data_IF_125079667121
#
_entry.id   IF_125079667121
#
_cell.length_a   1.000
_cell.length_b   1.000
_cell.length_c   1.000
_cell.angle_alpha   90.00
_cell.angle_beta   90.00
_cell.angle_gamma   90.00
#
_symmetry.space_group_name_H-M   'P 1'
#
loop_
_entity.id
_entity.type
_entity.pdbx_description
1 polymer ?
#
# COMPACT_ATOMS: atom_id res chain seq x y z
N UNK A 1 15.55 7.40 -21.52
CA UNK A 1 15.64 6.90 -19.71
C UNK A 1 15.08 5.28 -20.11
N UNK A 2 15.18 4.41 -19.53
CA UNK A 2 14.64 3.10 -20.01
C UNK A 2 13.44 3.00 -19.22
N UNK A 3 12.33 3.04 -19.25
CA UNK A 3 10.83 3.13 -18.51
C UNK A 3 10.79 1.44 -19.29
N UNK A 4 10.45 0.30 -17.77
CA UNK A 4 9.29 -0.62 -17.67
C UNK A 4 8.25 -0.19 -18.24
N UNK A 5 7.66 -0.47 -19.31
CA UNK A 5 6.61 -0.85 -19.92
C UNK A 5 5.83 -1.72 -19.85
N UNK A 6 4.29 -1.39 -18.85
CA UNK A 6 3.24 -2.78 -18.63
C UNK A 6 1.98 -2.31 -19.33
N UNK A 7 1.07 -2.77 -19.41
CA UNK A 7 -0.12 -2.61 -19.69
C UNK A 7 -1.26 -1.36 -18.59
N UNK A 8 -0.71 -1.81 -17.24
CA UNK A 8 -0.60 -0.94 -16.23
C UNK A 8 -0.06 0.49 -16.23
N UNK A 9 1.00 0.25 -16.42
CA UNK A 9 1.72 1.46 -16.98
C UNK A 9 0.92 3.09 -18.03
N UNK A 10 0.46 1.67 -18.92
CA UNK A 10 -0.39 2.41 -19.91
C UNK A 10 -1.69 2.83 -19.69
N UNK A 11 -2.04 1.67 -19.05
CA UNK A 11 -3.73 2.23 -18.48
C UNK A 11 -3.90 3.22 -17.68
N UNK A 12 -3.01 4.06 -16.19
CA UNK A 12 -2.86 4.62 -15.78
C UNK A 12 -1.96 5.94 -16.04
N UNK A 13 -1.42 5.94 -17.13
CA UNK A 13 -0.62 6.73 -17.65
C UNK A 13 0.41 7.05 -16.83
N UNK A 14 1.03 5.98 -16.09
CA UNK A 14 2.54 5.99 -15.34
C UNK A 14 3.86 5.89 -15.65
N UNK A 15 4.87 6.40 -14.81
CA UNK A 15 5.99 6.19 -15.80
C UNK A 15 6.67 4.45 -15.06
N UNK A 16 6.22 4.43 -14.02
CA UNK A 16 6.71 3.34 -13.21
C UNK A 16 5.48 2.05 -12.79
N UNK A 17 5.58 0.95 -12.74
CA UNK A 17 4.52 -0.14 -12.70
C UNK A 17 4.45 0.04 -11.22
N UNK A 18 4.29 0.60 -10.59
CA UNK A 18 5.05 0.64 -8.67
C UNK A 18 3.36 1.54 -8.15
N UNK A 19 2.43 0.75 -7.63
CA UNK A 19 1.61 1.13 -7.27
C UNK A 19 1.62 1.49 -5.81
N UNK A 20 1.19 2.39 -4.95
CA UNK A 20 1.29 2.66 -3.66
C UNK A 20 0.53 1.74 -3.12
N UNK A 21 0.90 1.00 -1.57
CA UNK A 21 -0.83 0.53 -0.77
C UNK A 21 -1.71 0.84 -0.22
N UNK A 22 -2.82 1.22 -0.50
CA UNK A 22 -4.50 2.18 0.36
C UNK A 22 -3.54 1.73 1.94
N UNK A 23 -2.80 2.25 2.78
CA UNK A 23 -2.97 2.37 4.46
C UNK A 23 -3.63 2.99 4.95
N UNK A 24 -4.57 2.51 5.75
CA UNK A 24 -5.09 3.35 6.58
C UNK A 24 -4.01 3.87 7.97
N UNK A 25 -4.18 5.10 8.13
CA UNK A 25 -3.12 6.37 8.56
C UNK A 25 -1.71 6.33 7.90
N UNK A 26 -0.77 5.65 7.40
CA UNK A 26 0.34 5.63 6.80
C UNK A 26 -0.37 6.06 5.42
N UNK A 27 -0.84 6.00 4.69
CA UNK A 27 -1.32 6.50 2.92
C UNK A 27 -2.30 7.12 3.26
N UNK A 28 -1.38 8.74 3.78
CA UNK A 28 -2.20 9.85 3.57
C UNK A 28 -1.90 10.54 1.87
N UNK A 29 -2.76 11.55 1.89
CA UNK A 29 -2.48 12.23 0.96
C UNK A 29 -1.17 13.05 0.52
N UNK A 30 -0.44 13.16 1.04
CA UNK A 30 0.71 13.35 1.09
C UNK A 30 1.93 12.49 0.80
N UNK A 31 1.75 11.09 1.30
CA UNK A 31 2.41 10.19 0.64
C UNK A 31 1.53 9.52 -0.68
N UNK A 32 0.54 9.37 -1.11
CA UNK A 32 0.26 9.29 -2.18
C UNK A 32 0.69 10.34 -3.34
N UNK A 33 0.39 11.68 -3.18
CA UNK A 33 0.96 12.72 -3.93
C UNK A 33 2.75 12.69 -4.09
N UNK A 34 3.33 12.23 -3.34
CA UNK A 34 4.98 11.58 -3.49
C UNK A 34 4.97 10.90 -4.11
N UNK A 35 4.19 9.48 -3.85
CA UNK A 35 4.36 8.07 -5.27
C UNK A 35 3.88 9.19 -6.52
N UNK A 36 2.90 9.30 -6.56
CA UNK A 36 2.28 9.97 -7.66
C UNK A 36 3.35 10.64 -9.02
N UNK A 37 4.14 11.96 -7.70
CA UNK A 37 5.10 12.52 -8.23
C UNK A 37 6.33 12.32 -8.57
N UNK A 38 6.59 11.07 -8.01
CA UNK A 38 7.61 9.79 -8.44
C UNK A 38 7.08 9.20 -10.01
N UNK A 39 6.12 9.62 -9.90
CA UNK A 39 6.20 8.46 -11.38
C UNK A 39 5.31 7.20 -11.26
N UNK A 40 5.24 6.96 -10.00
CA UNK A 40 4.53 5.43 -9.44
C UNK A 40 2.69 6.04 -9.69
N UNK A 41 1.97 5.44 -9.17
CA UNK A 41 0.30 5.59 -9.00
C UNK A 41 0.14 5.45 -7.20
N UNK A 42 0.31 6.67 -6.81
CA UNK A 42 -0.63 7.28 -5.37
C UNK A 42 -1.93 6.77 -5.16
N UNK A 43 -1.67 5.85 -4.26
CA UNK A 43 -3.36 5.58 -3.42
C UNK A 43 -3.56 6.17 -2.14
N UNK A 44 -5.00 6.56 -1.94
CA UNK A 44 -5.11 6.91 -0.45
C UNK A 44 -5.75 5.94 0.23
N UNK A 45 -5.17 5.31 1.86
CA UNK A 45 -6.21 4.75 2.31
C UNK A 45 -6.76 4.53 3.17
N UNK A 46 -7.92 4.38 4.00
CA UNK A 46 -8.88 4.94 4.48
C UNK A 46 -9.94 5.22 4.29
N UNK A 47 -11.25 5.10 5.11
CA UNK A 47 -12.41 5.77 4.97
C UNK A 47 -12.79 6.96 5.83
N UNK A 48 -13.19 7.98 4.75
CA UNK A 48 -13.66 9.31 5.74
C UNK A 48 -13.21 10.44 5.50
N UNK A 49 -12.36 11.19 4.91
CA UNK A 49 -11.83 12.12 4.28
C UNK A 49 -12.35 12.62 2.70
N UNK A 50 -13.66 13.38 3.12
CA UNK A 50 -13.76 13.93 1.55
C UNK A 50 -13.16 15.28 1.44
N UNK A 51 -11.56 14.74 1.80
CA UNK A 51 -10.50 15.79 1.55
C UNK A 51 -9.15 15.33 0.92
N UNK A 52 -10.12 14.83 -0.57
CA UNK A 52 -9.38 14.69 -1.47
C UNK A 52 -8.01 15.51 -2.07
N UNK A 53 -8.74 17.04 -1.86
CA UNK A 53 -7.61 17.90 -1.92
C UNK A 53 -6.32 18.56 -1.53
N UNK A 54 -5.15 17.51 -2.76
CA UNK A 54 -3.99 17.66 -2.31
C UNK A 54 -4.03 19.28 -3.21
N UNK A 55 -4.02 20.34 -2.57
CA UNK A 55 -3.77 21.83 -3.20
C UNK A 55 -2.27 21.56 -2.82
N UNK A 56 -1.55 20.71 -3.94
CA UNK A 56 -0.14 20.81 -3.72
C UNK A 56 0.75 21.57 -4.99
N UNK A 57 0.02 22.02 -5.47
CA UNK A 57 0.15 23.54 -6.52
C UNK A 57 1.24 22.58 -7.57
N UNK A 58 1.41 21.72 -8.03
CA UNK A 58 1.51 20.67 -9.06
C UNK A 58 0.94 19.93 -9.54
N UNK A 59 1.73 19.45 -10.92
CA UNK A 59 1.16 18.66 -11.83
C UNK A 59 -0.49 17.87 -11.56
N UNK A 60 -1.48 17.97 -12.36
CA UNK A 60 -2.55 17.09 -12.51
C UNK A 60 -2.28 15.73 -12.18
N UNK A 61 -1.62 14.76 -11.24
CA UNK A 61 -1.36 13.30 -10.80
C UNK A 61 -2.66 12.53 -10.70
N UNK A 62 -2.63 11.22 -11.33
CA UNK A 62 -3.57 10.24 -11.07
C UNK A 62 -3.48 9.43 -9.18
N UNK A 63 -4.62 9.90 -8.87
CA UNK A 63 -4.86 9.40 -7.42
C UNK A 63 -5.75 8.46 -7.26
N UNK A 64 -5.57 6.87 -6.51
CA UNK A 64 -6.62 5.91 -6.57
C UNK A 64 -6.74 6.23 -5.13
N UNK A 65 -8.13 5.30 -4.96
CA UNK A 65 -8.58 4.84 -3.37
C UNK A 65 -8.56 3.42 -2.82
N UNK A 66 -8.46 3.38 -1.68
CA UNK A 66 -8.99 2.00 -1.21
C UNK A 66 -10.59 1.62 -0.67
N UNK A 67 -10.76 0.73 -0.37
CA UNK A 67 -12.32 0.41 0.90
C UNK A 67 -12.20 -0.74 0.74
N UNK A 68 -12.82 -0.99 1.70
CA UNK A 68 -12.75 -2.87 2.52
C UNK A 68 -14.29 -2.82 2.32
N UNK A 69 -14.59 -4.40 1.68
CA UNK A 69 -15.78 -4.91 1.58
C UNK A 69 -15.91 -6.37 2.28
N UNK A 70 -16.02 -6.59 3.14
CA UNK A 70 -15.99 -7.91 3.97
C UNK A 70 -17.42 -8.07 3.78
N UNK A 71 -17.89 -9.86 3.06
CA UNK A 71 -19.05 -10.20 3.38
C UNK A 71 -20.03 -10.31 4.49
N UNK A 72 -20.54 -9.62 4.64
CA UNK A 72 -21.14 -9.63 5.81
C UNK A 72 -22.91 -10.91 5.73
N UNK A 73 -23.44 -11.32 6.64
CA UNK A 73 -24.00 -12.25 6.37
C UNK A 73 -24.00 -13.99 5.79
N UNK A 74 -24.82 -14.57 5.81
CA UNK A 74 -24.27 -16.00 5.17
C UNK A 74 -23.64 -16.98 5.93
N UNK A 75 -22.70 -17.73 4.94
CA UNK A 75 -21.27 -17.95 5.38
C UNK A 75 -19.76 -17.15 5.84
N UNK A 76 -20.30 -16.24 5.99
CA UNK A 76 -19.40 -15.13 6.46
C UNK A 76 -18.70 -15.18 7.58
N UNK A 77 -17.46 -14.74 8.17
CA UNK A 77 -17.08 -15.04 9.73
C UNK A 77 -17.87 -13.88 10.21
N UNK A 78 -17.93 -14.53 11.43
CA UNK A 78 -19.25 -13.80 12.54
C UNK A 78 -18.85 -12.60 13.11
N UNK A 79 -17.25 -12.50 12.67
CA UNK A 79 -16.64 -11.00 13.61
C UNK A 79 -16.68 -10.85 12.02
N UNK A 80 -17.30 -10.73 10.82
CA UNK A 80 -17.22 -9.93 10.25
C UNK A 80 -18.58 -8.75 10.20
N UNK A 81 -17.70 -7.32 10.12
CA UNK A 81 -19.01 -6.31 9.94
C UNK A 81 -18.83 -5.31 9.17
N UNK A 82 -19.59 -4.33 9.23
CA UNK A 82 -19.62 -3.53 7.69
C UNK A 82 -18.63 -2.25 7.83
N UNK A 83 -17.77 -2.05 7.26
CA UNK A 83 -16.20 -1.52 7.56
C UNK A 83 -16.57 0.22 7.28
N UNK A 84 -17.87 0.02 6.37
CA UNK A 84 -18.42 1.52 5.99
C UNK A 84 -19.03 2.10 6.85
N UNK A 85 -19.88 1.25 7.68
CA UNK A 85 -20.75 1.85 8.88
C UNK A 85 -21.92 2.05 8.20
N UNK A 86 -22.58 1.94 7.23
CA UNK A 86 -23.45 1.84 5.94
C UNK A 86 -23.43 3.16 5.36
N UNK A 87 -22.05 3.67 5.38
CA UNK A 87 -21.89 5.01 4.25
C UNK A 87 -21.11 4.83 3.20
N UNK A 88 -21.32 3.88 2.50
CA UNK A 88 -20.79 2.93 1.41
C UNK A 88 -20.71 4.37 0.40
N UNK A 89 -22.38 4.62 0.17
CA UNK A 89 -22.77 4.87 -1.17
C UNK A 89 -22.35 6.27 -1.00
N UNK A 90 -22.44 7.04 -0.07
CA UNK A 90 -21.37 8.47 -0.23
C UNK A 90 -20.40 8.26 -0.06
N UNK A 91 -19.29 7.27 -0.33
CA UNK A 91 -18.09 7.50 -0.75
C UNK A 91 -17.98 6.68 -1.79
N UNK A 92 -18.73 6.16 -2.65
CA UNK A 92 -18.70 5.85 -3.99
C UNK A 92 -19.10 6.94 -4.49
N UNK A 93 -19.92 8.59 -3.80
CA UNK A 93 -20.56 9.29 -5.27
C UNK A 93 -18.96 10.46 -4.26
N UNK A 94 -18.28 10.39 -3.54
CA UNK A 94 -17.32 11.22 -3.41
C UNK A 94 -15.78 10.64 -4.36
N UNK A 95 -15.83 9.12 -4.49
CA UNK A 95 -14.94 8.80 -5.58
C UNK A 95 -15.28 8.90 -7.04
N UNK A 96 -16.58 8.91 -7.40
CA UNK A 96 -16.90 9.47 -8.47
C UNK A 96 -16.92 10.89 -8.84
N UNK A 97 -17.01 11.88 -8.21
CA UNK A 97 -17.05 13.01 -8.09
C UNK A 97 -15.52 13.47 -8.20
N UNK A 98 -14.52 12.77 -7.63
CA UNK A 98 -13.47 13.19 -7.37
C UNK A 98 -12.47 12.62 -8.28
N UNK A 99 -13.40 11.99 -9.12
CA UNK A 99 -12.26 11.16 -10.77
C UNK A 99 -11.17 10.47 -10.34
N UNK A 100 -11.66 9.72 -9.06
CA UNK A 100 -10.04 8.92 -8.77
C UNK A 100 -9.75 8.16 -9.99
N UNK A 101 -8.30 7.83 -10.35
CA UNK A 101 -7.90 6.85 -11.43
C UNK A 101 -8.20 5.52 -11.17
N UNK A 102 -8.39 4.59 -10.27
CA UNK A 102 -8.60 3.61 -9.81
C UNK A 102 -9.21 2.98 -8.31
N UNK A 103 -9.69 2.55 -8.25
CA UNK A 103 -10.84 1.87 -6.73
C UNK A 103 -9.85 0.61 -6.67
N UNK A 104 -10.09 0.05 -5.48
CA UNK A 104 -9.90 -1.17 -4.63
C UNK A 104 -10.40 -1.44 -3.71
N UNK A 105 -10.59 -2.77 -4.39
CA UNK A 105 -11.53 -3.52 -2.80
C UNK A 105 -10.24 -4.12 -2.20
N UNK A 106 -10.05 -4.00 -0.53
CA UNK A 106 -8.53 -4.57 -0.45
C UNK A 106 -9.27 -5.63 0.38
N UNK A 107 -10.65 -6.41 0.84
CA UNK A 107 -10.94 -6.64 1.43
C UNK A 107 -11.98 -7.30 1.00
N UNK A 108 -12.18 -8.88 0.53
CA UNK A 108 -13.49 -9.47 0.07
C UNK A 108 -13.40 -9.34 -1.02
N UNK A 109 -15.00 -8.67 -1.87
CA UNK A 109 -15.45 -9.11 -2.84
C UNK A 109 -16.20 -7.87 -3.26
N UNK A 110 -16.41 -6.71 -4.31
CA UNK A 110 -17.18 -5.45 -4.13
C UNK A 110 -18.59 -5.79 -4.77
N UNK A 111 -19.54 -5.20 -4.08
CA UNK A 111 -20.71 -5.47 -4.77
C UNK A 111 -21.03 -5.28 -6.67
N UNK A 112 -21.62 -6.11 -7.04
CA UNK A 112 -21.53 -5.74 -8.63
C UNK A 112 -21.93 -4.26 -8.91
N UNK A 113 -23.37 -3.66 -7.86
CA UNK A 113 -23.52 -2.44 -8.32
C UNK A 113 -22.78 -1.15 -7.80
N UNK A 114 -22.27 -1.57 -7.16
CA UNK A 114 -20.37 -0.26 -7.03
C UNK A 114 -19.80 -0.64 -7.74
N UNK A 115 -19.51 -1.79 -8.79
CA UNK A 115 -18.54 -2.06 -10.06
C UNK A 115 -19.25 -1.18 -11.04
N UNK A 116 -20.32 -1.53 -11.12
CA UNK A 116 -21.41 -1.16 -12.39
C UNK A 116 -21.34 0.68 -12.58
N UNK A 117 -21.66 0.90 -10.90
CA UNK A 117 -21.41 2.73 -10.94
C UNK A 117 -20.33 3.19 -11.06
N UNK A 118 -19.18 2.51 -11.07
CA UNK A 118 -17.81 2.94 -10.83
C UNK A 118 -17.50 2.98 -12.37
N UNK A 119 -17.42 1.57 -13.16
CA UNK A 119 -17.62 1.58 -14.55
C UNK A 119 -18.24 2.67 -15.15
N UNK A 120 -19.74 3.02 -14.77
CA UNK A 120 -20.25 4.52 -15.44
C UNK A 120 -19.38 5.65 -15.42
N UNK A 121 -18.96 5.65 -14.41
CA UNK A 121 -18.05 7.04 -14.24
C UNK A 121 -16.47 6.69 -15.01
N UNK A 122 -16.29 5.67 -15.62
CA UNK A 122 -14.88 5.64 -16.42
C UNK A 122 -13.95 4.90 -15.15
N UNK A 123 -14.09 4.67 -14.10
CA UNK A 123 -12.95 4.51 -12.85
C UNK A 123 -13.16 2.81 -13.13
N UNK A 124 -11.61 2.16 -13.35
CA UNK A 124 -11.60 1.16 -13.30
C UNK A 124 -11.67 0.43 -11.62
N UNK A 125 -11.33 -0.95 -11.62
CA UNK A 125 -12.14 -1.68 -10.23
C UNK A 125 -10.75 -2.44 -9.99
N UNK A 126 -10.09 -2.63 -9.02
CA UNK A 126 -9.23 -3.66 -9.19
C UNK A 126 -9.40 -4.74 -7.30
N UNK A 127 -9.10 -5.90 -7.37
CA UNK A 127 -9.86 -6.66 -6.03
C UNK A 127 -8.66 -7.46 -5.49
N UNK A 128 -8.09 -7.01 -4.54
CA UNK A 128 -7.19 -7.93 -3.79
C UNK A 128 -7.62 -9.35 -3.53
N UNK A 129 -6.82 -10.41 -3.29
CA UNK A 129 -7.38 -11.66 -3.52
C UNK A 129 -5.66 -12.18 -2.88
N UNK A 130 -6.47 -13.46 -1.78
CA UNK A 130 -4.72 -13.93 -1.15
C UNK A 130 -5.29 -15.12 -1.58
N UNK A 131 -5.54 -15.57 -2.19
CA UNK A 131 -6.12 -16.96 -2.33
C UNK A 131 -6.26 -17.14 -4.05
N UNK A 132 -5.59 -18.07 -4.87
CA UNK A 132 -6.21 -18.45 -6.28
C UNK A 132 -7.93 -18.15 -6.57
N UNK A 133 -8.37 -19.45 -5.75
CA UNK A 133 -9.93 -19.45 -5.59
C UNK A 133 -11.30 -18.16 -5.20
N UNK A 134 -9.86 -17.05 -5.02
CA UNK A 134 -11.11 -16.04 -5.13
C UNK A 134 -11.22 -15.37 -6.11
N UNK A 135 -10.45 -15.41 -6.89
CA UNK A 135 -10.39 -14.95 -8.06
C UNK A 135 -12.01 -14.77 -9.52
N UNK A 136 -11.98 -16.36 -9.21
CA UNK A 136 -13.57 -16.22 -10.48
C UNK A 136 -14.75 -15.37 -9.76
N UNK A 137 -14.71 -15.53 -7.99
CA UNK A 137 -15.34 -14.55 -7.68
C UNK A 137 -15.44 -12.84 -7.85
N UNK A 138 -14.37 -12.46 -7.54
CA UNK A 138 -13.86 -11.54 -8.30
C UNK A 138 -14.18 -10.89 -9.39
N UNK A 139 -13.70 -11.62 -10.38
CA UNK A 139 -13.76 -11.60 -12.15
C UNK A 139 -15.68 -11.25 -12.21
N UNK A 140 -16.25 -12.54 -11.48
CA UNK A 140 -17.98 -12.45 -11.47
C UNK A 140 -18.63 -10.99 -11.31
N UNK A 141 -17.98 -10.74 -10.75
CA UNK A 141 -18.11 -9.09 -10.07
C UNK A 141 -17.96 -7.98 -11.08
N UNK A 142 -17.13 -8.40 -11.87
CA UNK A 142 -16.70 -7.34 -13.04
C UNK A 142 -15.60 -6.07 -12.99
N UNK A 143 -14.87 -7.07 -11.83
CA UNK A 143 -13.57 -6.26 -12.09
C UNK A 143 -12.38 -6.11 -13.06
N UNK A 144 -11.95 -5.11 -13.30
CA UNK A 144 -10.45 -4.95 -14.07
C UNK A 144 -9.42 -5.65 -13.67
N UNK A 145 -9.23 -5.99 -12.52
CA UNK A 145 -7.76 -5.65 -12.41
C UNK A 145 -7.44 -7.07 -11.06
N UNK A 146 -6.35 -7.58 -10.82
CA UNK A 146 -6.69 -8.44 -9.47
C UNK A 146 -5.65 -8.24 -8.84
N UNK A 147 -5.58 -7.95 -7.50
CA UNK A 147 -4.05 -7.54 -6.80
C UNK A 147 -3.81 -9.22 -6.06
N UNK A 148 -2.93 -9.77 -6.56
CA UNK A 148 -2.31 -10.98 -5.99
C UNK A 148 -1.63 -10.61 -4.54
N UNK A 149 -2.35 -10.42 -3.65
CA UNK A 149 -1.48 -10.77 -1.88
C UNK A 149 -0.79 -11.52 -0.82
N UNK A 150 0.46 -12.10 -1.55
CA UNK A 150 0.84 -12.89 -0.74
C UNK A 150 1.26 -12.93 0.72
N UNK A 151 1.51 -13.86 1.39
CA UNK A 151 1.55 -14.37 2.70
C UNK A 151 2.70 -13.25 3.14
N UNK A 152 3.90 -12.79 2.48
CA UNK A 152 4.58 -12.20 3.22
C UNK A 152 4.05 -10.17 3.27
N UNK A 153 3.33 -10.41 2.99
CA UNK A 153 2.63 -8.51 3.07
C UNK A 153 1.84 -8.20 4.30
N UNK A 154 2.29 -7.35 4.64
CA UNK A 154 1.44 -6.51 6.13
C UNK A 154 -0.19 -6.35 5.66
N UNK A 155 -0.60 -6.54 7.01
CA UNK A 155 -1.93 -6.08 6.77
C UNK A 155 -3.18 -7.36 7.06
N UNK A 156 -4.42 -7.16 6.17
CA UNK A 156 -5.12 -8.58 5.80
C UNK A 156 -4.06 -9.29 4.61
N UNK A 157 -4.10 -10.53 5.37
CA UNK A 157 -3.10 -11.35 4.03
C UNK A 157 -3.44 -13.02 4.36
N UNK A 158 -3.22 -13.57 3.36
CA UNK A 158 -3.26 -15.20 3.36
C UNK A 158 -1.28 -15.34 3.68
N UNK A 159 -1.20 -17.07 3.82
CA UNK A 159 -0.17 -17.90 3.89
C UNK A 159 0.51 -18.05 2.76
N UNK A 160 -0.31 -18.03 1.44
CA UNK A 160 0.47 -18.52 0.21
C UNK A 160 1.71 -17.27 0.16
N UNK A 161 3.13 -17.90 -0.41
CA UNK A 161 3.89 -17.08 -0.94
C UNK A 161 3.76 -16.60 -1.90
N UNK A 162 4.90 -15.67 -2.31
CA UNK A 162 4.53 -14.47 -3.36
C UNK A 162 4.66 -15.22 -5.05
N UNK A 163 5.83 -16.38 -4.96
CA UNK A 163 6.25 -16.88 -5.94
C UNK A 163 5.43 -18.44 -6.28
N UNK A 164 4.22 -18.23 -5.88
CA UNK A 164 3.15 -19.13 -5.71
C UNK A 164 1.62 -18.50 -6.23
N UNK A 165 1.73 -17.88 -5.16
CA UNK A 165 0.13 -16.91 -5.50
C UNK A 165 -0.07 -16.22 -7.10
N UNK A 166 1.10 -15.27 -6.68
CA UNK A 166 0.86 -14.51 -8.02
C UNK A 166 1.47 -15.35 -9.47
N UNK A 167 1.91 -16.26 -9.86
CA UNK A 167 1.49 -16.74 -11.46
C UNK A 167 0.48 -18.01 -11.37
N UNK A 168 -0.21 -18.33 -10.02
CA UNK A 168 -1.45 -19.02 -10.11
C UNK A 168 -2.79 -17.69 -10.36
N UNK A 169 -2.55 -16.86 -9.78
CA UNK A 169 -3.72 -15.48 -10.31
C UNK A 169 -3.17 -15.18 -11.37
N UNK A 170 -2.37 -15.35 -12.43
CA UNK A 170 -1.92 -14.88 -13.49
C UNK A 170 -2.60 -15.73 -14.42
N UNK A 171 -2.27 -17.24 -14.18
CA UNK A 171 -2.96 -18.41 -14.75
C UNK A 171 -4.35 -18.47 -14.95
N UNK A 172 -4.94 -17.85 -13.76
CA UNK A 172 -6.69 -17.92 -13.19
C UNK A 172 -7.39 -16.77 -13.97
N UNK A 173 -6.53 -15.34 -14.39
CA UNK A 173 -7.52 -14.90 -14.68
C UNK A 173 -7.16 -14.67 -16.55
N UNK A 174 -6.30 -15.92 -17.25
CA UNK A 174 -6.21 -16.07 -18.54
C UNK A 174 -7.45 -16.22 -19.30
N UNK A 175 -7.48 -15.16 -20.28
CA UNK A 175 -8.54 -15.42 -21.25
C UNK A 175 -9.96 -14.33 -20.73
N UNK A 176 -10.16 -13.84 -19.63
CA UNK A 176 -10.99 -13.18 -19.22
C UNK A 176 -10.56 -11.43 -19.54
N UNK A 177 -11.76 -10.48 -19.71
CA UNK A 177 -11.29 -9.32 -20.23
C UNK A 177 -12.15 -8.22 -18.87
N UNK A 178 -11.69 -6.53 -19.17
CA UNK A 178 -12.45 -6.10 -18.02
C UNK A 178 -13.39 -5.62 -18.73
N UNK A 179 -14.75 -5.59 -18.33
CA UNK A 179 -16.27 -5.05 -18.64
C UNK A 179 -15.89 -3.43 -19.06
N UNK A 180 -15.37 -2.72 -18.26
CA UNK A 180 -14.71 -1.24 -18.40
C UNK A 180 -13.59 -1.42 -20.18
N UNK A 181 -12.41 -1.97 -20.10
CA UNK A 181 -11.81 -1.34 -20.91
C UNK A 181 -11.37 -2.74 -22.23
N UNK A 182 -12.09 -3.48 -22.31
CA UNK A 182 -12.13 -4.42 -23.27
C UNK A 182 -11.09 -5.26 -23.02
N UNK A 183 -9.88 -4.75 -22.64
CA UNK A 183 -8.59 -5.54 -23.03
C UNK A 183 -8.45 -6.68 -21.61
N UNK A 184 -7.30 -7.60 -21.87
CA UNK A 184 -7.18 -8.31 -20.65
C UNK A 184 -7.06 -8.02 -19.22
N UNK A 185 -8.05 -9.14 -18.03
CA UNK A 185 -7.97 -8.51 -17.02
C UNK A 185 -6.38 -8.63 -16.69
N UNK A 186 -5.69 -7.49 -16.32
CA UNK A 186 -3.91 -7.83 -15.55
C UNK A 186 -3.98 -8.10 -13.87
N UNK A 187 -2.58 -8.56 -13.45
CA UNK A 187 -2.39 -9.05 -12.21
C UNK A 187 -1.61 -8.07 -11.73
N UNK A 188 -1.59 -7.53 -10.42
CA UNK A 188 -0.67 -7.02 -9.43
C UNK A 188 -0.12 -7.79 -8.51
N UNK A 189 0.76 -8.03 -8.51
CA UNK A 189 1.93 -8.26 -7.25
C UNK A 189 2.20 -7.57 -6.10
N UNK A 190 1.93 -8.38 -4.72
CA UNK A 190 1.65 -7.45 -3.78
C UNK A 190 2.32 -8.42 -2.44
N UNK A 191 3.22 -7.94 -1.10
CA UNK A 191 3.90 -8.37 -0.25
C UNK A 191 5.10 -9.02 -0.38
N UNK A 192 5.79 -9.33 -1.35
CA UNK A 192 7.18 -9.69 -1.46
C UNK A 192 8.19 -8.21 -2.25
N UNK A 193 7.78 -6.53 -2.12
CA UNK A 193 8.25 -6.21 -2.80
C UNK A 193 8.87 -4.97 -1.75
N UNK A 194 10.20 -4.98 -1.98
CA UNK A 194 10.87 -3.88 -0.75
C UNK A 194 12.16 -3.33 -1.52
N UNK A 195 11.99 -3.59 -2.70
CA UNK A 195 13.38 -2.90 -3.66
C UNK A 195 13.46 -3.46 -5.65
N UNK A 196 14.10 -3.41 -6.39
CA UNK A 196 13.92 -3.63 -7.71
C UNK A 196 13.83 -4.90 -7.84
N UNK A 197 14.47 -5.98 -7.11
CA UNK A 197 14.33 -7.98 -7.38
C UNK A 197 13.32 -8.32 -6.79
N UNK A 198 12.51 -7.54 -5.74
CA UNK A 198 11.12 -7.61 -5.79
C UNK A 198 10.10 -6.94 -6.82
N UNK A 199 10.04 -6.01 -7.57
CA UNK A 199 9.77 -5.77 -8.75
C UNK A 199 10.32 -6.95 -10.08
N UNK A 200 10.99 -6.96 -10.05
CA UNK A 200 11.35 -7.58 -11.21
C UNK A 200 11.11 -9.49 -11.46
N UNK A 201 10.78 -10.06 -9.77
CA UNK A 201 10.29 -10.82 -9.50
C UNK A 201 9.07 -10.90 -9.64
N UNK A 202 8.01 -10.29 -9.40
CA UNK A 202 7.01 -10.18 -10.15
C UNK A 202 6.35 -10.01 -11.45
N UNK A 203 7.30 -9.03 -11.80
CA UNK A 203 7.03 -9.15 -13.58
C UNK A 203 7.57 -10.44 -13.99
N UNK A 204 8.49 -10.95 -13.71
CA UNK A 204 8.85 -12.66 -14.72
C UNK A 204 7.69 -13.60 -13.99
N UNK A 205 7.04 -13.78 -12.84
CA UNK A 205 5.76 -14.19 -12.58
C UNK A 205 4.68 -13.74 -13.46
N UNK A 206 4.70 -12.97 -14.11
CA UNK A 206 3.75 -12.40 -15.35
C UNK A 206 2.72 -11.67 -14.26
N UNK A 207 2.85 -10.29 -13.41
CA UNK A 207 2.22 -9.87 -12.64
C UNK A 207 2.95 -8.38 -13.74
N UNK A 208 1.86 -7.41 -13.89
CA UNK A 208 2.20 -6.10 -15.15
C UNK A 208 2.34 -5.02 -14.10
N UNK A 209 2.22 -4.77 -12.67
CA UNK A 209 2.79 -4.08 -11.64
C UNK A 209 2.84 -4.85 -10.48
N UNK A 210 3.25 -3.36 -9.42
CA UNK A 210 3.67 -4.04 -8.00
C UNK A 210 3.03 -3.05 -6.88
N UNK A 211 2.46 -3.73 -6.14
CA UNK A 211 1.37 -2.86 -5.19
C UNK A 211 2.31 -3.21 -3.54
N UNK A 212 2.74 -1.72 -3.20
CA UNK A 212 3.72 -1.81 -2.10
C UNK A 212 3.16 -0.99 -0.63
N UNK A 213 3.57 -1.76 0.11
CA UNK A 213 3.27 -1.11 1.53
C UNK A 213 4.33 -0.85 2.29
N UNK A 214 4.61 -1.86 2.99
CA UNK A 214 5.75 -1.92 4.24
C UNK A 214 6.86 -0.93 3.80
N UNK A 215 7.20 -0.95 2.56
CA UNK A 215 8.42 -0.39 2.62
C UNK A 215 8.61 1.58 2.25
N UNK A 216 7.10 2.24 1.97
CA UNK A 216 6.47 2.83 1.99
C UNK A 216 6.08 3.97 3.55
N UNK A 217 5.87 3.14 4.63
CA UNK A 217 5.20 3.08 5.53
C UNK A 217 6.58 3.87 6.19
N UNK A 218 8.07 3.57 5.73
CA UNK A 218 9.41 4.15 6.37
C UNK A 218 9.77 5.49 5.63
N UNK A 219 9.34 5.79 4.68
CA UNK A 219 9.37 7.02 3.93
C UNK A 219 9.23 8.42 4.89
N UNK A 220 8.96 9.53 4.21
CA UNK A 220 9.47 10.71 5.38
C UNK A 220 8.08 10.93 4.85
N UNK A 221 7.49 11.25 4.33
CA UNK A 221 5.85 11.65 3.55
C UNK A 221 4.34 10.80 4.59
N UNK A 222 4.78 9.32 4.80
CA UNK A 222 4.20 8.53 5.41
C UNK A 222 3.42 9.01 6.57
N UNK A 223 2.09 9.27 6.73
CA UNK A 223 1.27 10.13 7.97
C UNK A 223 1.81 8.93 9.42
N UNK A 224 2.57 7.63 9.10
CA UNK A 224 2.69 6.61 10.36
C UNK A 224 4.02 7.30 11.27
N UNK A 225 3.65 7.18 12.58
CA UNK A 225 3.50 7.73 13.58
C UNK A 225 5.74 7.37 13.67
N UNK A 226 5.82 8.02 13.78
CA UNK A 226 7.78 7.70 14.44
C UNK A 226 8.06 6.09 14.67
N UNK A 227 7.12 5.80 15.84
CA UNK A 227 7.79 4.22 17.11
C UNK A 227 7.12 3.65 15.82
N UNK A 228 6.27 3.61 14.86
CA UNK A 228 5.79 2.33 13.53
C UNK A 228 7.30 2.31 12.12
N UNK A 229 7.67 3.70 11.87
CA UNK A 229 8.83 3.43 10.76
C UNK A 229 9.89 2.78 11.96
N UNK A 230 10.11 3.53 12.88
CA UNK A 230 11.86 2.72 13.62
C UNK A 230 11.59 1.15 13.93
N UNK A 231 10.00 0.66 14.10
CA UNK A 231 9.60 -0.51 13.99
C UNK A 231 9.97 -1.63 12.89
N UNK A 232 9.30 -0.72 11.74
CA UNK A 232 9.98 -1.29 10.19
C UNK A 232 11.09 -1.79 10.33
N UNK A 233 12.12 -0.54 10.21
CA UNK A 233 13.49 0.00 9.79
C UNK A 233 14.61 -1.57 11.19
N UNK A 234 13.72 -1.61 12.40
CA UNK A 234 14.57 -2.58 13.61
C UNK A 234 13.96 -3.49 12.87
N UNK A 235 13.27 -4.11 12.11
CA UNK A 235 12.73 -5.79 11.74
C UNK A 235 13.94 -6.68 11.76
N UNK A 236 13.96 -7.93 12.09
CA UNK A 236 14.35 -9.11 11.77
C UNK A 236 13.35 -9.66 11.05
N UNK A 237 13.61 -11.02 10.17
CA UNK A 237 13.07 -12.16 10.03
C UNK A 237 11.47 -12.50 10.64
N UNK A 238 11.93 -13.14 12.18
CA UNK A 238 11.26 -13.54 12.77
C UNK A 238 10.06 -12.43 13.85
N UNK A 239 10.61 -10.95 13.38
CA UNK A 239 9.33 -9.66 13.72
C UNK A 239 8.22 -9.41 13.54
N UNK A 240 7.67 -10.84 12.74
CA UNK A 240 6.48 -10.33 12.04
C UNK A 240 5.21 -11.53 12.49
N UNK A 241 4.35 -11.90 12.93
CA UNK A 241 3.25 -12.72 13.28
C UNK A 241 1.90 -12.21 12.40
N UNK A 242 1.12 -13.59 12.40
CA UNK A 242 -0.51 -13.19 11.41
C UNK A 242 -1.30 -14.05 12.45
N UNK A 243 -2.24 -12.89 13.10
CA UNK A 243 -3.17 -13.04 13.86
C UNK A 243 -4.52 -12.72 14.06
N UNK A 244 -5.65 -13.11 14.37
CA UNK A 244 -6.74 -12.82 14.40
C UNK A 244 -7.46 -12.16 15.34
N UNK A 245 -6.75 -11.75 16.47
CA UNK A 245 -7.23 -11.08 17.89
C UNK A 245 -7.85 -9.65 17.47
N UNK A 246 -7.88 -9.25 16.42
CA UNK A 246 -7.63 -7.72 16.15
C UNK A 246 -9.13 -7.16 15.27
N UNK A 247 -9.28 -8.77 14.37
CA UNK A 247 -10.63 -8.23 13.15
C UNK A 247 -11.27 -9.66 12.54
N UNK A 248 -10.55 -10.94 13.53
CA UNK A 248 -11.29 -12.61 13.29
C UNK A 248 -10.92 -12.74 11.85
N UNK A 249 -10.11 -11.60 11.28
CA UNK A 249 -9.06 -12.25 10.16
C UNK A 249 -7.78 -12.30 9.63
N UNK A 250 -6.75 -12.95 9.08
CA UNK A 250 -5.56 -12.92 9.64
C UNK A 250 -4.99 -11.88 9.03
N UNK A 251 -4.01 -10.86 9.99
CA UNK A 251 -3.95 -9.77 9.98
C UNK A 251 -2.37 -9.76 10.17
N UNK A 252 -1.31 -9.68 9.42
CA UNK A 252 -0.07 -9.42 9.56
C UNK A 252 0.63 -8.21 10.12
N UNK A 253 1.30 -7.99 11.08
CA UNK A 253 2.23 -6.77 11.66
C UNK A 253 2.94 -7.26 12.57
N UNK A 254 4.02 -6.44 13.34
CA UNK A 254 4.80 -6.37 14.08
C UNK A 254 4.95 -7.49 15.62
N UNK A 255 5.59 -8.57 15.67
CA UNK A 255 5.02 -9.17 16.59
C UNK A 255 5.47 -8.22 18.43
N UNK A 256 4.81 -8.56 19.07
CA UNK A 256 5.08 -8.12 20.23
C UNK A 256 4.55 -8.82 21.47
N UNK A 257 4.91 -8.77 22.82
CA UNK A 257 4.74 -9.63 23.94
C UNK A 257 3.41 -10.00 24.21
N UNK A 258 2.24 -8.62 23.36
CA UNK A 258 1.30 -8.42 24.21
C UNK A 258 0.81 -9.87 22.76
N UNK A 259 1.31 -9.77 21.45
CA UNK A 259 0.59 -10.96 20.56
C UNK A 259 1.14 -12.26 20.78
N UNK A 260 2.38 -12.44 21.13
CA UNK A 260 2.96 -14.04 21.55
C UNK A 260 2.29 -14.53 22.75
N UNK A 261 1.96 -13.75 23.79
CA UNK A 261 0.82 -14.34 25.02
C UNK A 261 -0.40 -14.71 24.83
N UNK A 262 -1.20 -13.80 23.41
CA UNK A 262 -2.33 -14.59 22.46
C UNK A 262 -2.15 -15.76 21.80
N UNK A 263 -0.61 -15.92 21.70
CA UNK A 263 -0.63 -16.91 20.38
C UNK A 263 0.47 -18.39 20.78
N UNK A 264 0.94 -18.11 22.59
CA UNK A 264 1.50 -19.18 23.31
C UNK A 264 0.32 -19.36 24.13
N UNK A 265 -0.12 -18.44 24.90
CA UNK A 265 -0.91 -18.79 26.06
C UNK A 265 -1.99 -18.62 26.22
N UNK A 266 -2.66 -18.35 25.02
CA UNK A 266 -4.36 -17.88 25.25
C UNK A 266 -5.29 -18.23 23.47
N UNK A 267 -4.82 -19.60 22.89
CA UNK A 267 -5.30 -19.93 21.37
C UNK A 267 -6.71 -20.46 21.98
N UNK A 268 -7.14 -21.25 22.73
CA UNK A 268 -8.16 -21.61 23.41
C UNK A 268 -8.99 -20.06 23.15
N UNK A 269 -9.04 -19.39 24.13
CA UNK A 269 -10.10 -17.61 23.92
C UNK A 269 -10.18 -17.49 23.07
N UNK A 270 -8.82 -17.61 21.79
CA UNK A 270 -9.38 -16.76 20.60
C UNK A 270 -10.18 -17.13 19.73
N UNK A 271 -10.49 -18.81 20.06
CA UNK A 271 -11.16 -19.74 19.02
C UNK A 271 -12.58 -19.61 19.21
N UNK A 272 -13.19 -19.52 20.74
CA UNK A 272 -14.25 -19.35 21.39
C UNK A 272 -14.87 -17.85 20.87
N UNK A 273 -13.80 -16.84 21.02
CA UNK A 273 -14.40 -15.34 21.20
C UNK A 273 -14.63 -15.25 19.38
N UNK A 274 -14.02 -15.63 18.63
CA UNK A 274 -14.05 -15.25 17.12
C UNK A 274 -15.14 -16.08 16.57
N UNK A 275 -15.35 -17.59 17.69
CA UNK A 275 -16.69 -18.32 17.14
C UNK A 275 -18.04 -17.81 17.73
N UNK A 276 -17.92 -16.55 18.25
CA UNK A 276 -18.91 -15.85 19.52
C UNK A 276 -19.28 -14.72 18.72
N UNK A 277 -18.98 -14.38 17.77
CA UNK A 277 -18.33 -13.02 16.66
C UNK A 277 -17.88 -12.27 17.91
N UNK A 278 -17.02 -12.02 18.65
CA UNK A 278 -16.10 -11.46 19.13
C UNK A 278 -14.74 -11.23 19.00
N UNK A 279 -14.13 -9.86 19.03
CA UNK A 279 -12.88 -10.10 18.83
C UNK A 279 -11.85 -9.91 19.97
N UNK A 280 -11.31 -10.32 20.28
CA UNK A 280 -10.23 -10.93 21.17
C UNK A 280 -9.60 -9.24 21.82
N UNK A 281 -9.02 -8.34 20.81
CA UNK A 281 -8.39 -8.10 21.56
C UNK A 281 -9.53 -6.51 22.11
N UNK A 282 -11.02 -6.84 21.25
CA UNK A 282 -12.01 -5.50 21.78
C UNK A 282 -12.25 -6.20 23.40
N UNK A 283 -12.60 -7.46 23.13
CA UNK A 283 -12.96 -7.94 25.00
C UNK A 283 -11.78 -7.75 26.16
N UNK A 284 -10.41 -8.02 25.63
CA UNK A 284 -9.41 -7.91 26.19
C UNK A 284 -9.29 -6.33 27.12
N UNK A 285 -9.85 -4.94 25.77
CA UNK A 285 -9.29 -3.81 26.06
C UNK A 285 -10.65 -3.08 27.00
N UNK A 286 -12.13 -4.11 26.87
CA UNK A 286 -12.92 -3.76 27.57
C UNK A 286 -12.59 -4.28 29.05
N UNK A 287 -11.78 -4.90 29.52
CA UNK A 287 -11.55 -6.28 30.55
C UNK A 287 -10.11 -5.44 31.11
N UNK A 288 -9.52 -4.81 30.37
CA UNK A 288 -7.55 -4.24 31.15
C UNK A 288 -7.78 -2.97 30.04
N UNK A 289 -8.22 -1.79 30.17
CA UNK A 289 -7.99 -0.95 29.34
C UNK A 289 -6.50 -0.40 29.31
N UNK A 290 -6.04 -0.61 30.17
CA UNK A 290 -4.41 0.15 30.61
C UNK A 290 -3.02 -1.03 29.36
N UNK A 291 -3.73 -1.90 28.39
CA UNK A 291 -3.23 -2.74 27.93
C UNK A 291 -3.88 -1.94 26.43
N UNK A 292 -3.97 -1.13 26.26
CA UNK A 292 -4.35 -0.29 24.96
C UNK A 292 -3.32 0.22 24.04
N UNK A 293 -1.98 0.43 25.02
CA UNK A 293 -0.58 0.88 24.55
C UNK A 293 -0.08 -0.50 23.88
N UNK A 294 0.22 -1.34 24.82
CA UNK A 294 0.78 -2.73 24.80
C UNK A 294 -0.27 -3.86 22.99
N UNK A 295 -1.33 -3.70 22.82
CA UNK A 295 -2.14 -3.92 22.22
C UNK A 295 -2.17 -3.59 21.15
N UNK A 296 -1.86 -1.85 20.94
CA UNK A 296 -1.31 -1.46 19.71
C UNK A 296 -0.90 -2.08 18.28
N UNK A 297 -1.51 -2.18 17.06
CA UNK A 297 -1.40 -3.14 16.24
C UNK A 297 -0.34 -2.39 14.88
N UNK A 298 1.26 -2.35 14.76
CA UNK A 298 1.67 -2.39 14.38
C UNK A 298 2.11 -2.95 12.88
N UNK A 299 1.23 -2.79 11.67
CA UNK A 299 1.09 -3.20 10.30
C UNK A 299 2.11 -3.16 9.51
N UNK A 300 2.88 -4.19 9.58
CA UNK A 300 3.79 -4.56 8.54
C UNK A 300 4.17 -6.14 7.85
N UNK A 301 4.38 -6.22 6.63
CA UNK A 301 5.45 -7.43 5.64
C UNK A 301 6.00 -7.77 6.59
N UNK A 302 6.62 -9.18 5.94
CA UNK A 302 7.92 -9.49 6.31
C UNK A 302 8.93 -9.08 6.00
N UNK A 303 8.73 -8.25 4.66
CA UNK A 303 9.56 -7.46 3.92
C UNK A 303 10.48 -6.42 4.46
N UNK A 304 10.03 -6.17 5.71
CA UNK A 304 10.06 -4.87 6.93
C UNK A 304 12.25 -5.66 7.24
N UNK A 305 12.22 -6.95 7.55
CA UNK A 305 13.31 -7.59 7.56
C UNK A 305 14.31 -7.18 6.59
N UNK A 306 14.03 -7.35 5.12
CA UNK A 306 15.10 -7.24 4.32
C UNK A 306 14.97 -5.21 4.25
N UNK A 307 14.00 -4.79 4.71
CA UNK A 307 13.95 -3.21 4.49
C UNK A 307 15.40 -2.61 5.15
N UNK A 308 15.53 -2.77 6.14
CA UNK A 308 16.71 -2.56 7.72
C UNK A 308 18.37 -2.09 6.69
N UNK A 309 18.55 -3.54 6.01
CA UNK A 309 19.90 -3.51 5.35
C UNK A 309 19.93 -2.44 4.27
N UNK A 310 18.95 -2.16 3.75
CA UNK A 310 19.19 -0.51 2.66
C UNK A 310 18.74 0.72 2.91
N UNK A 311 18.07 0.34 4.09
CA UNK A 311 17.97 1.92 4.96
C UNK A 311 19.07 2.85 5.76
N UNK A 312 20.25 1.53 6.33
CA UNK A 312 21.22 2.25 6.94
C UNK A 312 22.03 3.21 6.25
N UNK A 313 21.49 3.71 4.70
CA UNK A 313 21.59 5.03 4.13
C UNK A 313 20.89 6.14 4.21
N UNK A 314 20.45 6.79 5.40
CA UNK A 314 19.83 8.06 5.90
C UNK A 314 17.98 7.90 4.86
N UNK A 315 17.37 7.99 6.21
CA UNK A 315 15.84 8.02 5.36
C UNK A 315 15.78 9.36 4.16
N UNK A 316 15.44 8.69 2.91
CA UNK A 316 15.51 9.94 2.02
C UNK A 316 13.82 9.96 1.55
N UNK A 317 13.85 11.59 1.40
CA UNK A 317 12.50 12.03 0.81
C UNK A 317 12.45 11.45 -0.39
N UNK A 318 10.69 11.07 -0.83
CA UNK A 318 10.84 10.66 -2.22
C UNK A 318 11.57 10.64 -3.23
N UNK A 319 11.98 12.19 -3.66
CA UNK A 319 12.98 13.00 -4.44
C UNK A 319 13.80 11.87 -5.11
N UNK A 320 14.82 11.10 -4.00
CA UNK A 320 15.93 10.20 -4.21
C UNK A 320 15.61 8.76 -4.34
N UNK A 321 14.83 8.45 -4.85
CA UNK A 321 13.95 7.39 -5.24
C UNK A 321 14.85 7.26 -6.93
N UNK A 322 15.68 8.30 -7.21
CA UNK A 322 16.18 8.87 -8.37
C UNK A 322 17.79 8.63 -7.99
N UNK A 323 18.32 8.96 -6.74
CA UNK A 323 19.80 9.37 -6.32
C UNK A 323 20.36 8.15 -5.79
N UNK A 324 20.11 7.73 -4.40
CA UNK A 324 20.58 6.58 -3.59
C UNK A 324 21.01 5.59 -4.26
N UNK A 325 22.12 4.92 -3.57
CA UNK A 325 23.07 3.32 -4.34
C UNK A 325 22.19 2.62 -3.76
N UNK A 326 21.08 2.20 -2.78
CA UNK A 326 20.46 1.16 -2.23
C UNK A 326 19.25 1.29 -2.40
N UNK A 327 18.37 1.99 -3.08
CA UNK A 327 17.21 2.24 -3.90
C UNK A 327 17.17 2.34 -5.33
N UNK A 328 17.43 1.67 -5.95
CA UNK A 328 17.90 0.79 -7.35
C UNK A 328 16.98 0.08 -7.59
N UNK A 329 15.71 0.30 -7.97
CA UNK A 329 15.05 -0.13 -8.83
C UNK A 329 15.60 -0.36 -10.57
N UNK A 330 16.54 0.09 -10.65
CA UNK A 330 17.36 0.61 -12.15
C UNK A 330 18.63 0.66 -11.55
N UNK A 331 19.42 -0.09 -13.17
CA UNK A 331 21.17 -0.10 -12.70
C UNK A 331 21.67 1.47 -13.21
N UNK A 332 22.68 1.49 -12.75
CA UNK A 332 23.88 3.20 -13.13
C UNK A 332 23.72 3.27 -14.74
N UNK A 333 23.79 4.71 -15.08
CA UNK A 333 24.47 4.73 -15.98
C UNK A 333 25.59 4.87 -16.54
N UNK A 334 26.46 4.47 -17.14
CA UNK A 334 27.77 4.02 -17.14
C UNK A 334 27.83 6.06 -17.54
N UNK A 335 29.22 6.12 -16.53
CA UNK A 335 29.84 7.77 -16.83
C UNK A 335 31.10 7.24 -17.09
N UNK A 336 31.52 7.41 -17.92
CA UNK A 336 32.76 7.95 -18.83
C UNK A 336 33.69 8.59 -17.82
N UNK A 337 34.35 8.63 -17.12
CA UNK A 337 35.34 9.29 -16.42
C UNK A 337 36.00 10.32 -16.97
N UNK A 338 36.33 11.71 -15.98
CA UNK A 338 36.87 12.34 -16.34
C UNK A 338 36.79 13.23 -14.89
N UNK A 339 38.34 13.78 -14.89
CA UNK A 339 38.50 14.42 -13.85
C UNK A 339 38.43 16.31 -13.21
N UNK A 340 38.70 16.31 -12.20
CA UNK A 340 38.78 17.80 -12.13
C UNK A 340 37.69 18.88 -11.56
N UNK A 341 37.96 19.33 -10.18
CA UNK A 341 37.64 20.96 -9.81
C UNK A 341 36.62 21.26 -8.97
N UNK A 342 36.46 20.97 -7.96
CA UNK A 342 35.73 22.68 -7.32
C UNK A 342 34.56 23.28 -7.62
N UNK A 343 33.46 23.83 -6.78
CA UNK A 343 33.17 24.13 -5.62
C UNK A 343 31.73 24.27 -5.35
N UNK A 344 30.94 24.33 -4.25
CA UNK A 344 29.73 24.33 -4.01
C UNK A 344 29.15 25.88 -4.31
N UNK A 345 27.99 25.89 -5.04
CA UNK A 345 26.93 26.79 -4.96
C UNK A 345 26.02 27.17 -4.14
N UNK A 346 26.54 28.59 -3.64
CA UNK A 346 25.51 29.38 -2.37
C UNK A 346 24.76 30.16 -2.53
N UNK A 347 23.41 29.71 -2.28
CA UNK A 347 22.33 30.49 -2.48
C UNK A 347 22.06 31.81 -1.51
N UNK A 348 22.48 32.99 -2.89
CA UNK A 348 22.25 34.33 -1.93
C UNK A 348 20.48 34.97 -1.94
N UNK A 349 20.04 35.21 -0.54
CA UNK A 349 19.00 35.98 -0.64
C UNK A 349 19.32 37.14 -0.78
N UNK A 350 18.69 37.80 -1.39
CA UNK A 350 18.93 39.50 -1.08
C UNK A 350 17.91 39.84 -0.40
N UNK A 351 18.57 41.15 0.56
CA UNK A 351 18.03 41.68 1.17
C UNK A 351 18.07 43.24 1.25
N UNK A 352 17.91 43.79 0.44
CA UNK A 352 18.48 45.68 0.46
C UNK A 352 18.58 46.15 1.48
N UNK A 353 19.25 46.57 2.45
CA UNK A 353 19.23 47.80 3.28
C UNK A 353 20.41 48.84 3.05
N UNK A 354 20.47 49.97 2.16
CA UNK A 354 21.15 50.92 2.32
C UNK A 354 21.89 51.76 3.20
N UNK A 355 22.68 52.43 3.27
CA UNK A 355 23.33 53.37 3.81
C UNK A 355 24.74 53.77 3.36
N UNK A 356 24.91 55.35 3.00
CA UNK A 356 25.88 55.75 2.21
C UNK A 356 27.45 55.91 2.77
N UNK A 357 28.37 56.03 1.29
CA UNK A 357 29.68 56.34 2.01
C UNK A 357 29.88 57.75 2.36
N UNK A 358 30.62 58.07 3.07
CA UNK A 358 31.86 59.16 3.22
C UNK A 358 33.06 58.44 3.20
N UNK A 359 33.85 59.43 2.18
CA UNK A 359 34.63 59.87 1.85
C UNK A 359 36.13 60.11 2.61
N UNK A 360 37.62 60.07 2.06
CA UNK A 360 39.13 60.20 2.40
C UNK A 360 39.15 59.39 3.58
N UNK A 361 41.16 59.02 3.32
CA UNK A 361 41.55 59.47 2.75
C UNK A 361 42.49 58.55 2.04
#
# INVERSE_FOLDING_TARGET
MSVISTPITELFNIQHPVLLAGMNVAAGPELAAAVSNAGGLGVIGGFGSSKSRTDSGKRPCPSASTSLFPQVGGSARKTNYDYTKGKLEELIEVIIKEKVALFVCAVGVPPKHVVDRLHEAGIPTMNMVGHPKHVPKALAAGVDLICAQAGEGGGHTGDIPASILIPACVDAVKGHKSPLTGKPVYVVGAGAVYDGRGLAANLMWGAEAVWVGTRFVASVEAGAPKIHKDLIVSAGYEDTATTLIYTGRPLRLRRTRYIDDWHSNRQAEIKELTAKGLLPHEVELEKHPEKSVDGRPWLMGRVSAASSLSLSVSLPNMCVLHRSSSMRFFPPKSSSTTWFGTQPCSCSAGTSISTPRRSSS
#
